data_IF_088466794756
#
_entry.id   IF_088466794756
#
_cell.length_a   1.000
_cell.length_b   1.000
_cell.length_c   1.000
_cell.angle_alpha   90.00
_cell.angle_beta   90.00
_cell.angle_gamma   90.00
#
_symmetry.space_group_name_H-M   'P 1'
#
loop_
_entity.id
_entity.type
_entity.pdbx_description
1 polymer ?
#
# COMPACT_ATOMS: atom_id res chain seq x y z
N UNK A 1 -18.11 1.39 -9.36
CA UNK A 1 -17.20 2.13 -9.72
C UNK A 1 -16.10 0.86 -9.65
N UNK A 2 -14.69 0.83 -9.77
CA UNK A 2 -13.66 -0.12 -9.33
C UNK A 2 -12.74 1.14 -8.41
N UNK A 3 -12.86 0.42 -7.20
CA UNK A 3 -11.56 1.19 -6.76
C UNK A 3 -10.41 0.34 -5.96
N UNK A 4 -9.20 0.68 -6.62
CA UNK A 4 -7.75 0.04 -5.91
C UNK A 4 -7.40 0.89 -4.57
N UNK A 5 -7.16 0.22 -3.44
CA UNK A 5 -6.32 1.05 -2.61
C UNK A 5 -5.15 0.49 -2.65
N UNK A 6 -4.19 0.82 -1.55
CA UNK A 6 -3.13 0.12 -1.51
C UNK A 6 -2.27 1.36 -0.73
N UNK A 7 -0.82 0.96 -0.47
CA UNK A 7 0.01 2.14 -0.27
C UNK A 7 0.98 2.62 -1.36
N UNK A 8 1.72 3.93 -1.09
CA UNK A 8 2.46 4.22 -2.29
C UNK A 8 3.54 3.23 -2.68
N UNK A 9 4.28 2.92 -3.35
CA UNK A 9 5.27 2.03 -3.67
C UNK A 9 5.06 0.70 -3.10
N UNK A 10 3.36 0.30 -3.53
CA UNK A 10 3.29 -1.06 -3.08
C UNK A 10 2.78 -1.74 -4.43
N UNK A 11 2.98 -1.11 -5.78
CA UNK A 11 2.23 -1.67 -6.88
C UNK A 11 1.03 -1.12 -7.18
N UNK A 12 0.58 -0.14 -6.66
CA UNK A 12 -0.30 1.09 -7.08
C UNK A 12 -0.63 1.19 -8.86
N UNK A 13 0.90 1.98 -9.17
CA UNK A 13 0.62 2.15 -10.48
C UNK A 13 1.04 1.01 -11.51
N UNK A 14 1.59 0.29 -11.11
CA UNK A 14 1.66 -1.34 -12.01
C UNK A 14 -0.02 -1.76 -12.13
N UNK A 15 -0.56 -1.60 -11.12
CA UNK A 15 -1.82 -2.27 -11.00
C UNK A 15 -2.99 -1.11 -12.25
N UNK A 16 -2.86 -0.03 -12.47
CA UNK A 16 -3.31 0.67 -13.19
C UNK A 16 -3.06 0.57 -14.63
N UNK A 17 -1.79 0.31 -15.07
CA UNK A 17 -0.75 0.23 -15.92
C UNK A 17 -1.72 -1.66 -16.25
N UNK A 18 -1.68 -2.56 -15.70
CA UNK A 18 -2.10 -4.08 -15.68
C UNK A 18 -3.86 -3.75 -16.33
N UNK A 19 -4.94 -3.06 -15.07
CA UNK A 19 -6.03 -2.40 -15.80
C UNK A 19 -6.34 -2.33 -16.91
N UNK A 20 -5.37 -1.23 -17.39
CA UNK A 20 -5.32 -0.64 -18.32
C UNK A 20 -4.65 -1.13 -20.18
N UNK A 21 -4.04 -2.55 -19.67
CA UNK A 21 -3.88 -3.24 -20.81
C UNK A 21 -4.50 -4.47 -21.05
N UNK A 22 -5.79 -4.58 -20.08
CA UNK A 22 -6.70 -5.36 -19.88
C UNK A 22 -7.89 -4.50 -20.43
N UNK A 23 -7.67 -3.20 -21.10
CA UNK A 23 -9.24 -2.67 -21.43
C UNK A 23 -9.75 -1.88 -20.54
N UNK A 24 -9.62 -1.87 -19.12
CA UNK A 24 -10.11 -0.85 -18.65
C UNK A 24 -9.63 0.35 -18.32
N UNK A 25 -10.66 1.42 -18.51
CA UNK A 25 -10.04 2.64 -18.11
C UNK A 25 -10.36 3.02 -16.49
N UNK A 26 -9.59 2.46 -16.03
CA UNK A 26 -8.92 2.96 -14.53
C UNK A 26 -7.47 3.41 -14.24
N UNK A 27 -7.93 4.57 -14.25
CA UNK A 27 -6.25 5.58 -14.34
C UNK A 27 -5.78 5.40 -12.78
N UNK A 28 -4.34 6.00 -12.94
CA UNK A 28 -3.51 6.08 -11.52
C UNK A 28 -3.89 7.08 -11.34
N UNK A 29 -4.47 7.62 -9.79
CA UNK A 29 -4.47 8.78 -9.12
C UNK A 29 -5.61 9.83 -10.11
N UNK A 30 -6.52 9.38 -10.70
CA UNK A 30 -7.13 10.03 -11.57
C UNK A 30 -8.46 8.94 -11.73
N UNK A 31 -9.54 9.70 -12.10
CA UNK A 31 -11.02 8.73 -12.01
C UNK A 31 -11.14 8.65 -13.71
N UNK A 32 -10.67 7.43 -13.99
CA UNK A 32 -11.20 6.79 -15.22
C UNK A 32 -12.88 6.56 -15.42
N UNK A 33 -12.93 6.35 -16.89
CA UNK A 33 -14.89 5.51 -16.89
C UNK A 33 -14.73 4.42 -15.88
N UNK A 34 -14.02 3.26 -15.90
CA UNK A 34 -14.20 2.27 -15.07
C UNK A 34 -14.08 2.00 -13.24
N UNK A 35 -13.08 3.42 -13.23
CA UNK A 35 -12.54 3.57 -12.09
C UNK A 35 -11.29 4.05 -11.98
N UNK A 36 -10.62 3.85 -10.52
CA UNK A 36 -9.72 4.76 -10.20
C UNK A 36 -8.62 3.80 -9.58
N UNK A 37 -7.57 3.85 -9.55
CA UNK A 37 -6.27 3.29 -8.15
C UNK A 37 -5.14 4.38 -7.74
N UNK A 38 -5.68 4.25 -6.13
CA UNK A 38 -5.34 5.45 -5.53
C UNK A 38 -5.00 5.23 -4.15
N UNK A 39 -3.89 5.50 -4.33
CA UNK A 39 -3.34 4.97 -2.59
C UNK A 39 -3.83 6.54 -1.43
N UNK A 40 -4.41 7.50 -2.19
CA UNK A 40 -4.70 8.85 -1.65
C UNK A 40 -6.12 8.31 -1.07
N UNK A 41 -6.78 7.29 -1.90
CA UNK A 41 -8.70 7.27 -2.02
C UNK A 41 -8.85 6.72 -0.16
N UNK A 42 -7.75 6.40 0.62
CA UNK A 42 -7.91 5.93 2.32
C UNK A 42 -8.36 7.36 3.28
N UNK A 43 -7.69 8.52 2.29
CA UNK A 43 -7.85 9.81 3.18
C UNK A 43 -9.36 9.94 3.45
N UNK A 44 -10.57 9.66 2.22
CA UNK A 44 -11.69 10.32 1.98
C UNK A 44 -12.02 11.54 1.92
N UNK A 45 -11.04 12.08 1.39
CA UNK A 45 -11.12 13.39 0.96
C UNK A 45 -11.14 13.54 -0.76
N UNK A 46 -11.48 14.67 -1.40
CA UNK A 46 -11.49 15.21 -2.54
C UNK A 46 -10.06 15.81 -3.00
N UNK A 47 -10.12 16.94 -2.20
CA UNK A 47 -8.37 17.16 -2.34
C UNK A 47 -7.51 16.75 -1.50
N UNK A 48 -6.82 16.10 -2.36
CA UNK A 48 -5.90 14.81 -2.16
C UNK A 48 -4.37 15.71 -3.09
N UNK A 49 -2.91 15.50 -2.57
CA UNK A 49 -1.73 16.04 -2.94
C UNK A 49 -1.33 15.95 -4.69
N UNK A 50 -1.78 14.55 -5.32
CA UNK A 50 -1.40 14.29 -5.99
C UNK A 50 -2.71 14.38 -7.19
N UNK A 51 -3.36 14.14 -8.57
CA UNK A 51 -4.36 14.27 -9.17
C UNK A 51 -6.06 14.46 -8.44
N UNK A 52 -6.61 13.18 -8.56
CA UNK A 52 -8.29 13.75 -8.19
C UNK A 52 -8.31 12.89 -7.31
N UNK A 53 -8.79 12.09 -6.23
CA UNK A 53 -9.44 11.50 -5.46
C UNK A 53 -11.34 11.61 -5.11
N UNK A 54 -11.66 10.70 -4.70
CA UNK A 54 -13.29 10.41 -5.20
C UNK A 54 -13.70 10.91 -3.89
N UNK A 55 -13.10 11.47 -3.01
CA UNK A 55 -13.94 11.96 -1.70
C UNK A 55 -14.28 10.17 -0.45
N UNK A 56 -14.85 10.10 0.13
CA UNK A 56 -15.42 9.34 1.14
C UNK A 56 -15.86 8.01 0.04
N UNK A 57 -15.46 7.03 0.34
CA UNK A 57 -15.98 5.67 -0.48
C UNK A 57 -17.28 5.29 -0.51
N UNK A 58 -18.02 5.62 -1.01
CA UNK A 58 -19.57 4.91 -1.01
C UNK A 58 -19.72 3.28 -1.35
N UNK A 59 -20.97 3.25 -0.59
CA UNK A 59 -21.30 1.68 -0.63
C UNK A 59 -21.47 0.77 -1.72
N UNK A 60 -21.84 1.77 -2.96
CA UNK A 60 -21.72 0.98 -4.29
C UNK A 60 -20.14 0.62 -5.25
N UNK A 61 -18.64 1.71 -3.89
CA UNK A 61 -17.74 1.21 -5.25
C UNK A 61 -17.16 -0.12 -4.82
N UNK A 62 -16.92 -0.72 -5.58
CA UNK A 62 -16.31 -2.36 -5.89
C UNK A 62 -14.35 -1.71 -5.18
N UNK A 63 -14.30 -2.41 -4.08
CA UNK A 63 -13.25 -2.10 -3.42
C UNK A 63 -12.31 -3.30 -3.61
N UNK A 64 -11.15 -2.72 -4.11
CA UNK A 64 -9.56 -4.05 -4.00
C UNK A 64 -8.70 -3.19 -3.46
N UNK A 65 -7.87 -4.02 -2.34
CA UNK A 65 -6.73 -3.43 -2.04
C UNK A 65 -5.33 -4.57 -2.27
N UNK A 66 -4.99 -3.52 -3.05
CA UNK A 66 -3.31 -3.93 -3.53
C UNK A 66 -1.95 -3.93 -2.99
N UNK A 67 -2.06 -5.03 -2.94
CA UNK A 67 -0.23 -5.33 -1.58
C UNK A 67 0.79 -5.24 -2.39
N UNK A 68 1.78 -5.62 -1.94
CA UNK A 68 3.07 -6.00 -1.74
C UNK A 68 3.95 -6.81 -0.59
N UNK A 69 4.51 -7.58 -0.68
CA UNK A 69 5.76 -8.54 0.77
C UNK A 69 5.58 -6.89 1.49
N UNK A 70 5.45 -6.76 2.78
CA UNK A 70 6.45 -5.87 3.71
C UNK A 70 7.79 -5.60 3.65
N UNK A 71 8.41 -6.67 3.79
CA UNK A 71 9.82 -7.17 3.77
C UNK A 71 10.25 -6.14 2.46
N UNK A 72 9.97 -6.97 1.30
CA UNK A 72 10.15 -6.62 0.25
C UNK A 72 9.67 -5.04 -0.75
N UNK A 73 8.85 -4.51 -0.42
CA UNK A 73 8.13 -2.89 -0.50
C UNK A 73 9.07 -2.35 0.76
N UNK A 74 9.83 -2.19 1.72
CA UNK A 74 10.64 -1.37 2.23
C UNK A 74 11.65 -0.70 1.44
N UNK A 75 13.10 -1.00 0.89
CA UNK A 75 13.66 -0.99 -0.15
C UNK A 75 12.80 0.49 -1.13
N UNK A 76 11.81 0.44 -1.39
CA UNK A 76 11.28 0.97 -2.06
C UNK A 76 9.98 2.20 -1.36
N UNK A 77 9.62 1.90 -0.57
CA UNK A 77 9.44 3.22 0.53
C UNK A 77 10.23 4.01 1.19
N UNK A 78 11.65 3.77 1.61
CA UNK A 78 12.43 4.22 2.13
C UNK A 78 13.14 5.95 1.75
N UNK A 79 13.27 5.68 0.49
CA UNK A 79 13.81 6.80 -0.69
C UNK A 79 12.34 7.71 -0.63
N UNK A 80 10.80 6.98 -0.86
CA UNK A 80 9.75 7.79 -1.26
C UNK A 80 9.58 8.56 0.34
N UNK A 81 10.13 8.21 1.71
CA UNK A 81 9.79 8.98 3.09
C UNK A 81 10.92 10.43 2.52
N UNK A 82 11.54 10.38 1.61
CA UNK A 82 12.24 11.87 0.83
C UNK A 82 11.11 12.88 0.42
N UNK A 83 10.26 12.55 -0.17
CA UNK A 83 9.26 12.99 -0.77
C UNK A 83 8.32 13.72 0.68
N UNK A 84 8.77 14.82 1.53
CA UNK A 84 8.00 15.47 2.38
C UNK A 84 6.07 15.64 2.33
N UNK A 85 6.02 15.89 1.32
CA UNK A 85 4.61 15.69 0.59
C UNK A 85 3.86 14.61 0.81
N UNK A 86 4.20 13.63 1.16
CA UNK A 86 4.29 11.84 0.19
C UNK A 86 3.98 11.58 1.73
N UNK A 87 4.96 11.35 2.51
CA UNK A 87 5.15 11.58 4.27
C UNK A 87 4.32 11.79 5.12
N UNK A 88 4.30 13.30 4.90
CA UNK A 88 3.78 14.47 5.66
C UNK A 88 1.77 14.20 5.45
N UNK A 89 1.55 13.76 4.07
CA UNK A 89 0.09 13.12 4.03
C UNK A 89 -0.07 11.93 4.30
N UNK A 90 0.73 11.11 4.41
CA UNK A 90 0.49 9.67 4.86
C UNK A 90 0.07 9.90 6.83
N UNK A 91 1.34 10.85 7.02
CA UNK A 91 1.21 10.95 8.69
C UNK A 91 0.06 11.70 8.77
N UNK A 92 -0.68 12.27 8.40
CA UNK A 92 -1.62 13.32 8.88
C UNK A 92 -2.95 12.47 8.61
N UNK A 93 -3.61 11.47 7.74
CA UNK A 93 -4.37 10.45 7.66
C UNK A 93 -4.25 9.26 8.63
N UNK A 94 -3.00 8.56 8.89
CA UNK A 94 -2.37 7.75 9.93
C UNK A 94 -3.01 8.54 11.58
N UNK A 95 -2.68 9.66 11.57
CA UNK A 95 -3.20 10.45 12.85
C UNK A 95 -4.25 10.57 13.04
N UNK A 96 -4.98 10.89 11.80
CA UNK A 96 -6.90 11.62 12.06
C UNK A 96 -7.40 10.02 11.99
N UNK A 97 -6.97 9.06 11.70
CA UNK A 97 -7.90 8.06 11.47
C UNK A 97 -7.53 7.10 12.42
N UNK A 98 -6.26 7.16 12.93
CA UNK A 98 -6.04 5.65 14.48
C UNK A 98 -5.60 6.53 15.23
N UNK A 99 -5.08 7.44 15.21
CA UNK A 99 -4.65 8.08 16.75
C UNK A 99 -2.72 8.31 17.02
N UNK A 100 -2.31 7.85 15.59
CA UNK A 100 -1.00 7.46 15.56
C UNK A 100 -0.11 8.56 15.23
N UNK A 101 0.86 8.89 15.63
CA UNK A 101 1.69 10.39 15.42
C UNK A 101 2.80 9.53 14.82
N UNK A 102 3.01 9.28 13.71
CA UNK A 102 4.13 9.00 13.10
C UNK A 102 5.85 9.08 13.08
N UNK A 103 5.48 10.48 13.55
CA UNK A 103 6.99 11.83 14.03
C UNK A 103 6.64 11.64 15.57
N UNK A 104 6.46 10.99 15.87
CA UNK A 104 6.83 10.53 17.80
C UNK A 104 7.49 9.30 18.28
N UNK A 105 8.77 10.02 18.80
CA UNK A 105 9.59 9.14 19.25
C UNK A 105 8.94 7.89 19.75
N UNK A 106 8.01 8.30 20.66
CA UNK A 106 7.12 7.08 21.86
C UNK A 106 6.82 6.37 20.96
N UNK A 107 6.30 6.21 19.58
CA UNK A 107 5.54 5.50 18.65
C UNK A 107 6.37 5.38 17.74
N UNK A 108 7.42 5.53 17.16
CA UNK A 108 7.94 5.33 15.94
C UNK A 108 9.15 5.60 15.66
N UNK A 109 10.62 4.60 15.86
CA UNK A 109 11.44 5.22 15.58
C UNK A 109 12.17 6.01 14.88
N UNK A 110 12.74 7.29 15.03
CA UNK A 110 12.80 8.55 13.93
C UNK A 110 14.06 8.05 13.17
N UNK A 111 13.99 6.99 12.09
CA UNK A 111 14.95 6.08 11.50
C UNK A 111 14.41 6.32 10.15
N UNK A 112 14.72 6.35 9.01
CA UNK A 112 14.40 5.81 7.49
C UNK A 112 13.68 4.51 7.92
N UNK A 113 13.70 3.37 8.03
CA UNK A 113 13.25 1.93 8.22
C UNK A 113 12.02 2.38 9.43
N UNK A 114 12.34 3.21 10.93
CA UNK A 114 10.95 3.26 11.41
C UNK A 114 9.65 3.75 10.61
N UNK A 115 10.16 4.83 9.95
CA UNK A 115 9.20 5.79 9.14
C UNK A 115 8.72 4.79 7.93
N UNK A 116 9.40 3.84 7.34
CA UNK A 116 8.86 3.40 6.07
C UNK A 116 7.79 1.86 6.57
N UNK A 117 8.35 1.56 7.87
CA UNK A 117 7.74 0.06 8.50
C UNK A 117 6.14 0.52 9.38
N UNK A 118 6.42 2.11 9.89
CA UNK A 118 5.07 2.79 10.92
C UNK A 118 4.10 3.10 9.26
N UNK A 119 4.50 4.05 8.20
CA UNK A 119 3.99 4.11 7.34
C UNK A 119 3.18 3.11 6.21
N UNK A 120 3.28 2.20 6.04
CA UNK A 120 3.30 0.67 5.55
C UNK A 120 2.26 -0.21 6.61
N UNK A 121 2.63 -0.43 7.90
CA UNK A 121 1.76 -1.02 8.87
C UNK A 121 0.43 -0.33 9.15
N UNK A 122 0.48 0.81 9.60
CA UNK A 122 -0.65 1.86 9.71
C UNK A 122 -1.41 2.63 8.15
N UNK A 123 -0.90 2.47 7.47
CA UNK A 123 -1.40 2.54 6.13
C UNK A 123 -2.82 1.43 5.72
N UNK A 124 -2.01 0.29 5.58
CA UNK A 124 -2.77 -1.13 5.54
C UNK A 124 -3.79 -1.20 6.39
N UNK A 125 -3.46 -0.91 7.36
CA UNK A 125 -4.69 -0.83 8.67
C UNK A 125 -5.45 -0.38 8.76
N UNK A 126 -5.53 0.64 7.49
CA UNK A 126 -6.50 1.67 7.13
C UNK A 126 -6.99 1.13 6.28
N UNK A 127 -6.58 0.78 5.09
CA UNK A 127 -6.97 -0.07 4.05
C UNK A 127 -7.87 -1.56 4.30
N UNK A 128 -7.42 -2.14 5.50
CA UNK A 128 -7.99 -3.48 5.88
C UNK A 128 -9.26 -3.23 6.61
N UNK A 129 -9.44 -1.61 7.47
CA UNK A 129 -10.18 -1.52 7.72
C UNK A 129 -11.64 -1.41 7.13
N UNK A 130 -11.44 -1.02 5.37
CA UNK A 130 -12.60 -0.30 4.63
C UNK A 130 -13.28 -2.30 3.97
N UNK A 131 -12.43 -3.74 4.68
CA UNK A 131 -13.09 -4.54 4.17
C UNK A 131 -13.26 -4.70 2.91
N UNK A 132 -12.20 -4.97 2.05
CA UNK A 132 -12.14 -4.77 0.37
C UNK A 132 -12.30 -6.13 -0.07
N UNK A 133 -12.87 -5.89 -0.93
CA UNK A 133 -13.62 -7.55 -1.39
C UNK A 133 -12.41 -8.38 -1.93
N UNK A 134 -11.61 -7.86 -1.98
CA UNK A 134 -10.09 -8.98 -2.56
C UNK A 134 -8.86 -8.13 -2.30
N UNK A 135 -7.84 -9.23 -1.74
CA UNK A 135 -6.18 -8.28 -1.90
C UNK A 135 -5.69 -8.93 -3.01
N UNK A 136 -5.52 -8.19 -3.83
CA UNK A 136 -4.33 -8.27 -5.19
C UNK A 136 -3.00 -7.91 -4.73
N UNK A 137 -2.13 -9.06 -4.24
CA UNK A 137 -0.75 -9.13 -3.97
C UNK A 137 0.23 -9.42 -5.84
N UNK A 138 0.51 -7.64 -5.99
CA UNK A 138 1.54 -7.59 -7.49
C UNK A 138 2.48 -8.70 -7.20
N UNK A 139 3.23 -9.58 -6.34
CA UNK A 139 4.65 -9.96 -6.37
C UNK A 139 3.72 -11.71 -6.83
N UNK A 140 2.42 -11.91 -6.34
CA UNK A 140 2.33 -12.82 -6.60
C UNK A 140 1.24 -13.20 -8.00
N UNK A 141 1.41 -14.31 -9.22
CA UNK A 141 0.86 -13.99 -10.10
C UNK A 141 -0.30 -14.71 -10.04
N UNK A 142 -0.32 -15.85 -9.19
CA UNK A 142 -1.49 -16.42 -9.02
C UNK A 142 -2.80 -15.50 -8.70
N UNK A 143 -2.69 -14.49 -7.98
CA UNK A 143 -3.62 -13.42 -7.51
C UNK A 143 -4.07 -12.89 -8.91
N UNK A 144 -3.72 -12.77 -9.72
CA UNK A 144 -4.92 -12.38 -11.03
C UNK A 144 -5.42 -13.22 -11.43
N UNK A 145 -5.80 -14.31 -10.95
CA UNK A 145 -6.55 -15.28 -11.16
C UNK A 145 -7.83 -14.83 -10.73
N UNK A 146 -7.36 -14.11 -9.41
CA UNK A 146 -8.44 -13.99 -8.19
C UNK A 146 -9.01 -12.32 -9.03
N UNK A 147 -8.51 -11.46 -9.35
CA UNK A 147 -8.27 -9.94 -10.20
C UNK A 147 -9.12 -10.04 -11.18
N UNK A 148 -9.23 -11.60 -12.19
CA UNK A 148 -9.77 -11.23 -13.41
C UNK A 148 -11.12 -11.80 -12.81
N UNK A 149 -11.80 -12.83 -12.13
CA UNK A 149 -12.87 -13.20 -11.29
C UNK A 149 -13.34 -11.65 -11.21
N UNK A 150 -13.20 -11.69 -9.61
CA UNK A 150 -13.03 -10.03 -9.29
C UNK A 150 -13.68 -8.77 -9.98
N UNK A 151 -12.66 -8.98 -11.30
CA UNK A 151 -13.07 -7.94 -12.71
C UNK A 151 -14.24 -8.29 -13.08
N UNK A 152 -14.54 -9.79 -13.36
CA UNK A 152 -15.04 -10.37 -14.28
C UNK A 152 -14.84 -10.56 -16.30
N UNK A 153 -13.45 -10.17 -15.86
CA UNK A 153 -12.80 -10.51 -17.30
C UNK A 153 -11.23 -11.25 -17.15
N UNK A 154 -10.66 -11.78 -17.77
CA UNK A 154 -9.30 -11.85 -18.01
C UNK A 154 -8.48 -11.00 -17.88
N UNK A 155 -7.40 -11.43 -16.90
CA UNK A 155 -6.30 -10.38 -16.82
C UNK A 155 -5.40 -11.07 -17.01
N UNK A 156 -4.07 -10.25 -17.80
CA UNK A 156 -2.75 -10.86 -18.83
C UNK A 156 -1.94 -10.03 -18.14
N UNK A 157 -1.12 -10.17 -17.53
CA UNK A 157 0.46 -9.28 -17.52
C UNK A 157 1.09 -9.46 -18.91
N UNK A 158 1.35 -8.10 -19.02
CA UNK A 158 2.29 -7.67 -20.16
C UNK A 158 3.57 -7.38 -19.45
N UNK A 159 4.76 -7.98 -20.47
CA UNK A 159 6.33 -8.15 -20.02
C UNK A 159 6.46 -6.38 -20.43
N UNK A 160 6.02 -5.06 -20.81
CA UNK A 160 5.60 -4.08 -20.76
C UNK A 160 5.87 -3.20 -19.49
N UNK A 161 5.02 -4.58 -18.46
CA UNK A 161 4.45 -3.14 -17.15
C UNK A 161 5.76 -3.51 -16.08
N UNK A 162 6.44 -2.45 -15.83
CA UNK A 162 6.98 -2.88 -14.25
C UNK A 162 6.32 -2.83 -12.77
N UNK A 163 7.15 -3.83 -12.07
CA UNK A 163 6.41 -3.69 -10.57
C UNK A 163 6.36 -2.98 -9.79
N UNK A 164 7.94 -2.06 -9.95
CA UNK A 164 8.26 -1.13 -9.07
C UNK A 164 8.58 0.11 -10.45
N UNK A 165 7.38 1.28 -10.18
CA UNK A 165 7.56 2.33 -10.89
C UNK A 165 8.85 2.94 -11.16
N UNK A 166 9.85 2.88 -9.89
CA UNK A 166 11.35 3.58 -9.89
C UNK A 166 12.24 2.60 -9.18
N UNK A 167 12.65 1.79 -9.83
CA UNK A 167 13.88 1.09 -9.58
C UNK A 167 14.98 1.23 -9.15
N UNK A 168 14.95 2.61 -9.71
CA UNK A 168 16.43 3.05 -9.62
C UNK A 168 16.87 4.20 -8.40
N UNK A 169 15.83 4.37 -7.58
CA UNK A 169 16.06 4.76 -6.42
C UNK A 169 15.69 4.07 -5.00
N UNK A 170 15.14 2.84 -5.57
CA UNK A 170 15.55 1.82 -4.34
C UNK A 170 16.49 2.11 -3.62
N UNK A 171 16.27 1.69 -2.29
CA UNK A 171 17.20 1.70 -1.14
C UNK A 171 17.64 0.19 -0.36
N UNK A 172 18.42 -0.93 -0.47
CA UNK A 172 18.16 -1.89 -0.01
C UNK A 172 19.28 -1.84 1.78
N UNK A 173 20.38 -0.83 1.79
CA UNK A 173 20.60 -0.20 2.98
C UNK A 173 19.76 -0.95 4.38
N UNK A 174 19.11 -1.70 4.68
CA UNK A 174 18.84 -1.82 5.47
C UNK A 174 18.11 -3.36 6.53
N UNK A 175 18.19 -3.80 7.50
CA UNK A 175 18.64 -4.57 8.31
C UNK A 175 17.72 -5.74 9.43
N UNK A 176 16.93 -6.50 8.09
CA UNK A 176 16.11 -6.71 9.53
C UNK A 176 16.33 -6.96 10.91
N UNK A 177 17.21 -6.75 11.76
CA UNK A 177 17.87 -7.02 12.70
C UNK A 177 17.67 -5.50 13.86
N UNK A 178 17.41 -4.47 12.88
CA UNK A 178 17.00 -3.14 13.46
C UNK A 178 15.62 -3.30 14.18
N UNK A 179 14.79 -3.83 13.76
CA UNK A 179 13.51 -4.10 14.18
C UNK A 179 13.08 -4.69 15.53
N UNK A 180 14.06 -4.98 16.25
CA UNK A 180 14.43 -5.91 17.66
C UNK A 180 14.26 -4.65 18.15
N UNK A 181 14.75 -3.42 17.96
CA UNK A 181 14.38 -1.89 18.79
C UNK A 181 13.97 -1.37 18.57
N UNK A 182 12.53 -1.73 17.68
CA UNK A 182 11.04 -0.93 17.72
C UNK A 182 10.10 -1.20 18.50
N UNK A 183 9.31 -0.57 18.92
CA UNK A 183 8.24 -0.29 19.85
C UNK A 183 7.39 -1.52 19.69
N UNK A 184 6.97 -2.47 20.59
CA UNK A 184 6.48 -3.83 20.10
C UNK A 184 4.70 -3.72 19.76
N UNK A 185 3.78 -2.10 19.62
CA UNK A 185 2.92 -2.42 19.43
C UNK A 185 2.67 -1.89 17.66
N UNK A 186 4.40 -1.43 17.17
CA UNK A 186 4.17 -1.06 15.69
C UNK A 186 4.44 -2.43 14.78
N UNK A 187 5.26 -3.11 16.00
CA UNK A 187 5.65 -4.71 15.49
C UNK A 187 4.43 -5.72 15.15
N UNK A 188 3.50 -5.73 16.36
CA UNK A 188 2.41 -6.17 16.37
C UNK A 188 1.23 -5.66 15.16
N UNK A 189 1.18 -4.41 15.11
CA UNK A 189 0.69 -3.95 13.93
C UNK A 189 1.28 -4.76 12.56
N UNK A 190 2.21 -4.43 12.09
CA UNK A 190 3.21 -4.83 10.66
C UNK A 190 2.90 -6.38 11.10
N UNK A 191 2.59 -7.32 11.89
CA UNK A 191 2.81 -8.44 11.81
C UNK A 191 0.95 -8.63 11.85
N UNK A 192 0.01 -8.36 12.10
CA UNK A 192 -0.91 -8.40 12.31
C UNK A 192 -1.19 -7.89 10.48
N UNK A 193 -1.00 -7.15 10.05
CA UNK A 193 -1.40 -6.25 8.76
C UNK A 193 -0.61 -7.59 7.72
N UNK A 194 0.33 -8.14 7.84
CA UNK A 194 1.37 -9.26 7.27
C UNK A 194 0.64 -10.28 6.54
N UNK A 195 -0.21 -11.00 7.77
CA UNK A 195 -1.02 -11.90 7.80
C UNK A 195 -2.21 -11.29 7.00
N UNK A 196 -2.66 -10.40 7.48
CA UNK A 196 -4.10 -9.98 6.76
C UNK A 196 -3.66 -9.49 5.30
N UNK A 197 -3.08 -9.49 4.67
CA UNK A 197 -2.73 -9.55 3.34
C UNK A 197 -1.62 -11.04 2.59
N UNK A 198 -1.86 -11.68 3.16
CA UNK A 198 -1.59 -12.68 3.10
C UNK A 198 0.07 -12.72 2.55
N UNK A 199 1.10 -12.56 3.52
CA UNK A 199 2.48 -12.92 3.64
C UNK A 199 2.75 -13.30 5.10
N UNK A 200 2.90 -14.38 5.51
CA UNK A 200 2.62 -15.17 6.93
C UNK A 200 4.11 -15.43 6.72
N UNK A 201 5.40 -15.30 5.93
CA UNK A 201 6.50 -15.36 6.03
C UNK A 201 7.17 -14.01 6.39
N UNK A 202 6.60 -12.76 6.17
CA UNK A 202 7.14 -11.87 6.39
C UNK A 202 6.84 -11.76 7.96
N UNK A 203 5.32 -11.96 8.10
CA UNK A 203 4.56 -11.69 9.68
C UNK A 203 5.61 -12.98 10.65
N UNK A 204 5.89 -13.73 10.12
CA UNK A 204 7.06 -15.10 11.26
C UNK A 204 8.48 -14.11 11.39
N UNK A 205 9.03 -13.33 9.99
CA UNK A 205 10.59 -13.10 10.42
C UNK A 205 10.25 -11.59 11.19
N UNK A 206 9.23 -10.68 11.04
CA UNK A 206 9.30 -10.13 12.28
C UNK A 206 8.89 -10.12 13.32
N UNK A 207 8.18 -11.31 13.58
CA UNK A 207 7.57 -11.86 14.90
C UNK A 207 8.92 -12.43 15.47
N UNK A 208 10.21 -13.26 14.93
CA UNK A 208 10.78 -13.14 15.16
C UNK A 208 12.26 -12.72 15.94
N UNK A 209 11.83 -11.24 16.09
CA UNK A 209 12.51 -10.00 16.05
C UNK A 209 12.05 -8.91 17.58
N UNK A 210 10.69 -9.79 18.04
CA UNK A 210 10.01 -9.61 19.09
C UNK A 210 10.82 -10.25 20.62
#
# INVERSE_FOLDING_TARGET
>A
MLVGIGHPRCGTGFTAALLRSCGLQVEHEKIGRDGIVSWMALSGRESVPWGHAIGPLAEDFRLFCIARSPLAAMGSILPENNNRRSIGWRATVIWEKLGVDIFSHSEVPQTGLGFALASFAYWYRIALDLHPEIIFRVDHEEDDTSLASFLGQPVQRSSGIELNSRPHIRRNDWHISELASFPRPLLYTAIDVAEALGYPEDARVISAQI
#
